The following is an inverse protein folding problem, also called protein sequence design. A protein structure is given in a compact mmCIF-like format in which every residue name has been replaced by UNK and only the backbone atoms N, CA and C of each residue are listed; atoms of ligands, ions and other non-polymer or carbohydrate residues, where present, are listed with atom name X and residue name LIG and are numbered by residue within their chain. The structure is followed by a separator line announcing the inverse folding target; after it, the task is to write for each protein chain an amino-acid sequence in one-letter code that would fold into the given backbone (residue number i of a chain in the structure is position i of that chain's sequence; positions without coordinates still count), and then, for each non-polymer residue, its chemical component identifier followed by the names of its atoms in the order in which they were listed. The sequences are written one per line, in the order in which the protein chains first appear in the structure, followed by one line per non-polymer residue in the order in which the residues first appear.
data_IF_459689095613
#
_entry.id   IF_459689095613
#
_cell.length_a   1.000
_cell.length_b   1.000
_cell.length_c   1.000
_cell.angle_alpha   90.00
_cell.angle_beta   90.00
_cell.angle_gamma   90.00
#
_symmetry.space_group_name_H-M   'P 1'
#
loop_
_entity.id
_entity.type
_entity.pdbx_description
1 polymer ?
#
# COMPACT_ATOMS: atom_id res chain seq x y z
N UNK A 1 -7.06 15.98 8.38
CA UNK A 1 -6.03 17.07 7.91
C UNK A 1 -5.06 16.53 6.38
N UNK A 2 -4.81 15.26 6.74
CA UNK A 2 -4.18 14.42 5.38
C UNK A 2 -4.89 14.10 4.60
N UNK A 3 -6.46 14.13 4.19
CA UNK A 3 -7.40 14.36 3.13
C UNK A 3 -7.20 16.16 2.53
N UNK A 4 -7.03 16.58 3.43
CA UNK A 4 -7.06 18.38 2.78
C UNK A 4 -6.18 18.62 2.26
N UNK A 5 -4.72 18.17 2.28
CA UNK A 5 -3.31 18.01 2.26
C UNK A 5 -3.13 17.85 0.50
N UNK A 6 -4.10 16.22 0.38
CA UNK A 6 -4.13 16.11 -0.67
C UNK A 6 -5.28 16.58 -1.62
N UNK A 7 -6.36 17.05 -0.92
CA UNK A 7 -6.88 17.70 -1.62
C UNK A 7 -6.82 18.91 -2.27
N UNK A 8 -5.65 19.99 -1.66
CA UNK A 8 -5.41 20.91 -2.07
C UNK A 8 -4.44 20.37 -3.27
N UNK A 9 -3.28 19.74 -3.00
CA UNK A 9 -2.45 18.43 -3.87
C UNK A 9 -3.22 18.46 -5.27
N UNK A 10 -4.38 17.75 -5.42
CA UNK A 10 -4.94 18.10 -6.39
C UNK A 10 -5.50 19.03 -7.40
N UNK A 11 -6.13 19.91 -6.20
CA UNK A 11 -6.68 21.16 -6.78
C UNK A 11 -5.16 22.04 -7.99
N UNK A 12 -4.05 21.84 -7.11
CA UNK A 12 -3.12 22.85 -7.33
C UNK A 12 -2.55 22.27 -8.76
N UNK A 13 -2.61 21.06 -8.77
CA UNK A 13 -2.03 19.68 -10.04
C UNK A 13 -2.96 20.02 -11.32
N UNK A 14 -4.18 20.79 -10.98
CA UNK A 14 -5.26 20.81 -11.88
C UNK A 14 -5.38 22.06 -12.44
N UNK A 15 -5.30 23.30 -11.22
CA UNK A 15 -4.40 24.78 -11.12
C UNK A 15 -3.21 24.38 -12.45
N UNK A 16 -2.75 23.93 -12.07
CA UNK A 16 -1.23 24.07 -12.84
C UNK A 16 -1.49 23.50 -14.39
N UNK A 17 -2.21 22.45 -14.73
CA UNK A 17 -2.56 22.15 -16.05
C UNK A 17 -3.19 23.16 -16.62
N UNK A 18 -4.11 23.76 -15.85
CA UNK A 18 -5.14 24.45 -16.86
C UNK A 18 -4.64 25.84 -17.19
N UNK A 19 -3.62 26.21 -15.86
CA UNK A 19 -3.01 27.56 -16.40
C UNK A 19 -2.45 27.34 -17.64
N UNK A 20 -1.02 26.47 -17.65
CA UNK A 20 0.18 26.57 -18.57
C UNK A 20 -0.73 25.77 -19.58
N UNK A 21 -1.78 25.09 -19.62
CA UNK A 21 -2.48 24.45 -20.75
C UNK A 21 -3.01 25.95 -21.74
N UNK A 22 -3.62 26.58 -21.07
CA UNK A 22 -4.30 27.70 -21.51
C UNK A 22 -3.15 29.01 -22.36
N UNK A 23 -2.20 29.22 -21.20
CA UNK A 23 -1.06 29.89 -21.39
C UNK A 23 -0.21 29.62 -22.81
N UNK A 24 0.09 28.38 -22.97
CA UNK A 24 0.70 28.04 -24.38
C UNK A 24 -0.38 27.93 -25.46
N UNK A 25 -1.72 27.77 -25.27
CA UNK A 25 -3.01 28.01 -26.40
C UNK A 25 -2.64 29.49 -26.65
N UNK A 26 -2.70 30.55 -25.92
CA UNK A 26 -2.62 31.76 -26.38
C UNK A 26 -1.57 32.63 -27.01
N UNK A 27 -0.51 31.52 -26.36
CA UNK A 27 1.39 31.82 -27.43
C UNK A 27 0.62 31.72 -28.94
N UNK A 28 0.30 30.41 -28.94
CA UNK A 28 0.05 30.13 -30.47
C UNK A 28 -1.38 30.86 -30.72
N UNK A 29 -2.15 31.07 -30.43
CA UNK A 29 -3.03 31.84 -31.00
C UNK A 29 -2.57 33.22 -31.20
N UNK A 30 -1.23 33.70 -30.95
CA UNK A 30 -0.79 35.07 -31.16
C UNK A 30 -0.15 34.63 -32.27
N UNK A 31 0.38 33.68 -32.88
CA UNK A 31 1.17 33.19 -34.32
C UNK A 31 2.08 32.82 -34.29
N UNK A 32 2.56 32.62 -32.59
CA UNK A 32 4.00 31.64 -32.68
C UNK A 32 3.70 29.81 -32.91
N UNK A 33 4.66 29.64 -33.24
CA UNK A 33 4.94 28.24 -33.78
C UNK A 33 5.22 27.46 -32.32
N UNK A 34 4.79 26.61 -31.64
CA UNK A 34 5.41 25.94 -30.44
C UNK A 34 5.81 24.95 -30.90
N UNK A 35 6.61 24.95 -29.97
CA UNK A 35 7.58 23.62 -30.27
C UNK A 35 7.32 22.09 -30.02
N UNK A 36 6.19 22.20 -28.89
CA UNK A 36 5.42 20.86 -28.28
C UNK A 36 4.34 21.49 -28.40
N UNK A 37 3.08 20.52 -28.42
CA UNK A 37 1.19 20.80 -28.22
C UNK A 37 1.39 21.47 -26.64
N UNK A 38 0.12 21.93 -27.21
CA UNK A 38 -0.24 22.46 -25.75
C UNK A 38 -0.56 21.92 -24.35
N UNK A 39 -1.04 20.78 -24.91
CA UNK A 39 -1.29 19.29 -23.15
C UNK A 39 0.05 18.87 -23.27
N UNK A 40 1.66 19.21 -23.49
CA UNK A 40 2.65 18.73 -22.94
C UNK A 40 2.79 19.79 -22.55
N UNK A 41 2.96 21.11 -22.12
CA UNK A 41 2.75 22.17 -21.34
C UNK A 41 2.37 22.11 -20.15
N UNK A 42 0.92 21.80 -20.08
CA UNK A 42 -0.24 21.50 -18.74
C UNK A 42 0.47 20.01 -18.08
N UNK A 43 0.76 19.00 -18.96
CA UNK A 43 0.91 17.63 -18.18
C UNK A 43 2.26 18.17 -17.19
N UNK A 44 3.13 18.84 -18.38
CA UNK A 44 4.70 18.80 -17.62
C UNK A 44 4.06 19.65 -16.12
N UNK A 45 3.41 20.94 -16.15
CA UNK A 45 2.98 21.39 -15.00
C UNK A 45 2.59 21.00 -13.86
N UNK A 46 1.47 19.90 -14.65
CA UNK A 46 1.15 19.02 -13.40
C UNK A 46 1.95 17.97 -12.97
N UNK A 47 3.15 17.48 -13.22
CA UNK A 47 4.20 16.23 -12.86
C UNK A 47 4.95 17.44 -12.04
N UNK A 48 5.59 18.86 -12.33
CA UNK A 48 6.00 19.67 -11.79
C UNK A 48 5.09 19.79 -10.94
N UNK A 49 4.23 19.89 -9.92
CA UNK A 49 3.49 20.41 -9.29
C UNK A 49 2.96 18.90 -8.10
N UNK A 50 2.72 18.24 -8.83
CA UNK A 50 2.19 17.06 -8.45
C UNK A 50 3.62 15.87 -7.30
N UNK A 51 4.79 15.65 -8.15
CA UNK A 51 5.82 14.77 -7.64
C UNK A 51 6.49 15.51 -6.75
N UNK A 52 6.91 16.60 -6.54
CA UNK A 52 7.75 17.17 -5.41
C UNK A 52 6.63 17.49 -4.13
N UNK A 53 5.37 18.02 -4.29
CA UNK A 53 4.79 17.74 -3.84
C UNK A 53 4.07 16.28 -2.59
N UNK A 54 3.96 15.83 -3.52
CA UNK A 54 3.31 14.37 -2.82
C UNK A 54 4.36 13.81 -1.75
N UNK A 55 5.67 13.69 -2.72
CA UNK A 55 6.55 13.29 -1.83
C UNK A 55 7.43 14.12 -0.22
N UNK A 56 6.55 15.26 -0.52
CA UNK A 56 6.91 16.30 1.16
C UNK A 56 5.92 16.02 1.84
N UNK A 57 4.79 15.69 0.92
CA UNK A 57 3.23 14.99 1.91
C UNK A 57 3.68 13.51 2.64
N UNK A 58 3.92 12.84 1.91
CA UNK A 58 4.64 10.96 2.41
C UNK A 58 5.49 11.36 3.19
N UNK A 59 7.19 12.00 3.09
CA UNK A 59 7.55 12.23 3.92
C UNK A 59 7.38 12.82 5.52
N UNK A 60 6.84 13.38 5.19
CA UNK A 60 6.11 14.01 6.58
C UNK A 60 5.63 13.26 7.26
N UNK A 61 4.48 12.39 6.63
CA UNK A 61 3.36 11.18 7.09
C UNK A 61 4.27 10.02 7.53
N UNK A 62 5.41 9.96 6.92
CA UNK A 62 6.38 9.24 7.72
C UNK A 62 7.37 9.16 8.69
N UNK A 63 7.68 10.54 8.53
CA UNK A 63 8.42 10.77 9.83
C UNK A 63 7.57 11.40 11.52
N UNK A 64 6.68 12.14 10.93
CA UNK A 64 5.43 12.43 11.84
C UNK A 64 5.62 12.24 13.20
N UNK A 65 4.93 10.78 13.37
CA UNK A 65 5.32 9.90 14.28
C UNK A 65 6.05 10.10 15.06
N UNK A 66 7.39 10.11 14.57
CA UNK A 66 8.10 9.44 15.27
C UNK A 66 8.85 10.96 16.06
N UNK A 67 8.46 11.92 15.33
CA UNK A 67 9.10 13.14 15.58
C UNK A 67 8.08 13.91 16.84
N UNK A 68 6.67 13.52 16.51
CA UNK A 68 6.12 13.70 18.07
C UNK A 68 6.05 12.75 18.82
N UNK A 69 6.54 11.59 19.05
CA UNK A 69 6.79 10.60 20.00
C UNK A 69 8.15 11.24 20.64
N UNK A 70 9.34 11.55 19.74
CA UNK A 70 10.61 12.34 20.35
C UNK A 70 10.05 13.65 21.12
N UNK A 71 9.14 14.34 20.59
CA UNK A 71 9.17 15.61 21.33
C UNK A 71 7.65 15.70 22.68
N UNK A 72 6.74 14.74 22.47
CA UNK A 72 6.91 14.40 24.01
C UNK A 72 7.16 14.23 25.21
N UNK A 73 8.41 12.41 24.75
CA UNK A 73 8.84 12.30 25.24
C UNK A 73 10.21 12.92 26.34
N UNK A 74 10.61 14.30 25.32
CA UNK A 74 11.12 14.75 25.98
C UNK A 74 10.92 16.09 26.80
N UNK A 75 9.39 15.72 26.92
CA UNK A 75 8.24 16.64 27.75
C UNK A 75 7.73 16.03 29.03
N UNK A 76 8.57 14.68 29.26
CA UNK A 76 8.00 14.31 30.50
C UNK A 76 9.38 14.75 31.87
N UNK A 77 8.43 14.07 32.71
CA UNK A 77 9.20 14.62 33.69
C UNK A 77 10.04 13.13 33.90
N UNK A 78 11.52 14.13 34.24
CA UNK A 78 12.73 12.65 34.64
C UNK A 78 12.69 12.22 35.39
N UNK A 79 12.05 12.50 36.47
CA UNK A 79 11.41 11.58 37.84
C UNK A 79 10.69 10.16 37.72
N UNK A 80 9.99 10.42 36.59
CA UNK A 80 8.92 9.23 35.87
C UNK A 80 10.00 8.11 34.97
N UNK A 81 10.58 8.67 34.09
CA UNK A 81 12.01 8.05 33.57
C UNK A 81 12.73 7.71 33.91
N UNK A 82 12.79 7.76 35.27
CA UNK A 82 14.63 7.72 35.66
C UNK A 82 14.05 6.56 36.06
N UNK A 83 14.75 5.06 35.59
CA UNK A 83 15.38 3.97 36.28
C UNK A 83 13.92 2.94 35.11
N UNK A 84 13.46 3.34 34.12
CA UNK A 84 12.51 2.92 33.73
C UNK A 84 13.27 1.67 32.14
N UNK A 85 13.34 0.68 32.28
CA UNK A 85 13.39 -0.13 31.05
C UNK A 85 12.50 0.35 29.41
N UNK A 86 13.23 -0.05 28.13
CA UNK A 86 12.91 0.44 26.93
C UNK A 86 11.26 0.30 27.06
N UNK A 87 10.93 -0.85 27.32
CA UNK A 87 9.15 -1.44 27.18
C UNK A 87 8.70 -1.23 28.26
N UNK A 88 9.18 -0.42 29.48
CA UNK A 88 8.04 0.82 30.65
C UNK A 88 7.56 1.85 30.08
N UNK A 89 8.65 2.85 29.38
CA UNK A 89 8.41 3.31 28.57
C UNK A 89 7.37 3.24 27.35
N UNK A 90 7.29 2.42 26.64
CA UNK A 90 6.58 1.77 25.15
C UNK A 90 5.13 1.57 25.99
N UNK A 91 4.94 1.23 27.06
CA UNK A 91 3.48 0.89 27.87
C UNK A 91 3.49 2.68 28.00
N UNK A 92 3.67 3.46 28.83
CA UNK A 92 3.74 4.66 28.89
C UNK A 92 3.19 5.47 27.92
N UNK A 93 4.13 5.24 26.81
CA UNK A 93 3.96 6.15 25.77
C UNK A 93 2.63 5.73 25.27
N UNK A 94 1.91 3.58 25.13
CA UNK A 94 0.87 3.51 24.63
C UNK A 94 -0.32 4.16 25.20
N UNK A 95 -0.25 4.32 26.64
CA UNK A 95 -1.11 4.72 27.45
C UNK A 95 -2.12 6.41 27.12
N UNK A 96 -0.49 7.03 27.23
CA UNK A 96 -1.04 8.27 26.86
C UNK A 96 -1.29 8.64 25.34
N UNK A 97 -1.30 7.59 24.19
CA UNK A 97 -1.87 7.14 22.94
C UNK A 97 -2.89 7.57 23.08
N UNK A 98 -3.57 6.29 23.90
CA UNK A 98 -4.97 6.02 24.76
C UNK A 98 -5.71 6.65 25.13
N UNK A 99 -5.78 7.83 25.93
CA UNK A 99 -6.12 8.77 26.65
C UNK A 99 -6.09 10.00 25.30
N UNK A 100 -5.04 10.25 24.88
CA UNK A 100 -5.27 11.14 24.11
C UNK A 100 -6.08 10.86 22.32
N UNK A 101 -6.28 9.90 22.47
CA UNK A 101 -7.41 8.93 21.89
C UNK A 101 -8.84 9.00 22.33
N UNK A 102 -8.86 9.20 23.54
CA UNK A 102 -10.46 9.46 24.41
C UNK A 102 -10.49 8.24 24.64
N UNK A 103 -9.61 6.65 25.13
CA UNK A 103 -10.04 6.03 26.07
C UNK A 103 -8.83 6.15 27.36
N UNK A 104 -9.89 6.22 28.16
CA UNK A 104 -9.17 6.59 29.50
C UNK A 104 -9.21 5.18 30.08
N UNK A 105 -8.49 4.49 31.07
CA UNK A 105 -8.34 2.85 31.49
C UNK A 105 -8.59 3.81 33.17
N UNK A 106 -8.55 3.64 33.63
CA UNK A 106 -9.02 3.99 35.43
C UNK A 106 -8.91 5.63 35.59
N UNK A 107 -8.04 5.94 36.54
CA UNK A 107 -7.47 7.34 37.28
C UNK A 107 -6.31 7.51 36.31
N UNK A 108 -5.43 8.13 35.49
CA UNK A 108 -4.10 8.64 34.98
C UNK A 108 -3.96 9.66 35.90
N UNK A 109 -2.83 9.91 36.13
CA UNK A 109 -2.05 10.85 37.08
C UNK A 109 -1.99 11.71 35.74
N UNK A 110 -2.17 13.30 36.48
CA UNK A 110 -2.10 14.66 36.05
C UNK A 110 -0.90 14.78 34.95
N UNK A 111 0.13 14.68 35.34
CA UNK A 111 1.08 14.27 34.20
C UNK A 111 1.18 13.56 32.87
N UNK A 112 -0.01 12.76 32.57
CA UNK A 112 -0.11 11.65 31.88
C UNK A 112 -1.76 12.35 31.22
N UNK A 113 -2.14 13.26 31.62
CA UNK A 113 -3.13 13.76 30.59
C UNK A 113 -2.31 14.97 29.90
N UNK A 114 -1.15 15.79 30.88
CA UNK A 114 -0.73 16.56 30.29
C UNK A 114 0.06 16.32 28.85
N UNK A 115 0.69 15.36 29.09
CA UNK A 115 1.33 14.69 28.08
C UNK A 115 0.51 14.39 27.20
N UNK A 116 -0.76 13.74 26.99
CA UNK A 116 -1.85 13.32 25.53
C UNK A 116 -1.93 14.83 25.31
N UNK A 117 -2.87 15.51 26.36
CA UNK A 117 -2.83 16.95 25.51
C UNK A 117 -1.81 17.66 25.01
N UNK A 118 -0.62 17.39 25.10
CA UNK A 118 0.62 17.96 24.35
C UNK A 118 0.64 16.98 23.58
N UNK A 119 0.57 15.76 23.27
CA UNK A 119 0.51 15.13 22.20
C UNK A 119 -0.68 15.42 20.82
N UNK A 120 -1.92 15.33 21.22
CA UNK A 120 -2.93 16.20 20.56
C UNK A 120 -2.77 17.83 19.84
N UNK A 121 -2.03 18.45 21.10
CA UNK A 121 -2.09 19.58 20.28
C UNK A 121 -0.55 19.80 19.38
N UNK A 122 0.49 18.87 19.78
CA UNK A 122 1.09 18.44 18.30
C UNK A 122 1.26 18.01 17.38
N UNK A 123 0.03 17.27 17.39
CA UNK A 123 -0.74 16.28 15.84
C UNK A 123 -1.05 17.91 15.09
N UNK A 124 -2.00 17.98 16.10
CA UNK A 124 -2.30 19.16 15.49
C UNK A 124 -2.10 20.06 14.68
N UNK A 125 -0.92 20.87 14.98
CA UNK A 125 0.06 21.66 14.60
C UNK A 125 0.99 20.97 13.54
N UNK A 126 1.30 19.72 14.02
CA UNK A 126 2.09 19.59 12.77
C UNK A 126 1.53 19.08 11.48
N UNK A 127 -0.17 18.76 11.56
CA UNK A 127 -0.53 18.45 10.47
C UNK A 127 -1.13 20.05 10.02
N UNK A 128 -1.12 21.16 10.62
CA UNK A 128 -1.26 22.54 9.63
C UNK A 128 -0.10 22.76 9.17
N UNK A 129 0.86 22.68 9.85
CA UNK A 129 2.25 22.57 8.98
C UNK A 129 2.42 21.99 7.92
N UNK A 130 2.32 20.77 7.73
CA UNK A 130 1.99 19.78 6.54
C UNK A 130 1.44 20.52 5.92
N UNK A 131 0.24 21.31 5.61
CA UNK A 131 -0.86 21.67 4.67
C UNK A 131 -0.15 22.88 4.20
N UNK A 132 0.20 23.58 5.24
CA UNK A 132 0.85 25.10 4.95
C UNK A 132 1.97 25.13 3.89
N UNK A 133 3.13 23.67 4.63
CA UNK A 133 4.16 23.17 3.88
C UNK A 133 3.86 23.48 1.96
N UNK A 134 2.67 22.02 2.00
CA UNK A 134 2.14 21.25 0.85
C UNK A 134 1.97 22.59 -0.27
N UNK A 135 1.06 23.29 0.40
CA UNK A 135 0.51 24.56 -0.62
C UNK A 135 1.88 25.32 -0.60
N UNK A 136 2.40 25.52 -0.10
CA UNK A 136 3.68 26.80 -0.82
C UNK A 136 4.64 26.39 -1.35
N UNK A 137 4.68 25.04 -0.94
CA UNK A 137 5.80 23.82 -2.05
C UNK A 137 5.10 24.12 -3.67
N UNK A 138 3.79 23.82 -3.93
CA UNK A 138 2.73 23.78 -4.96
C UNK A 138 2.46 24.85 -5.48
N UNK A 139 2.45 26.50 -4.62
CA UNK A 139 2.68 27.63 -5.25
C UNK A 139 3.85 28.25 -5.76
N UNK A 140 4.68 27.37 -5.20
CA UNK A 140 6.12 27.90 -5.65
C UNK A 140 6.67 26.90 -7.27
N UNK A 141 5.71 25.43 -7.08
CA UNK A 141 6.33 24.98 -8.16
C UNK A 141 5.03 25.24 -9.33
N UNK A 142 3.94 25.78 -8.98
CA UNK A 142 3.37 26.25 -10.13
C UNK A 142 3.43 27.48 -10.56
N UNK A 143 4.64 28.08 -9.94
CA UNK A 143 4.81 29.83 -10.68
C UNK A 143 6.20 29.09 -11.12
N UNK A 144 7.24 28.41 -10.61
CA UNK A 144 7.97 27.77 -11.24
C UNK A 144 7.63 27.34 -12.97
N UNK A 145 6.63 26.56 -13.07
CA UNK A 145 6.01 25.79 -14.21
C UNK A 145 5.42 27.29 -14.98
N UNK A 146 5.17 27.72 -14.40
CA UNK A 146 4.22 28.85 -15.41
C UNK A 146 5.24 29.61 -16.13
N UNK A 147 6.52 29.71 -15.58
CA UNK A 147 7.82 30.91 -16.38
C UNK A 147 8.14 30.10 -17.07
N UNK A 148 7.99 28.56 -17.15
CA UNK A 148 8.74 28.00 -18.48
C UNK A 148 7.99 28.31 -19.35
N UNK A 149 6.71 28.18 -19.62
CA UNK A 149 5.73 28.11 -20.47
C UNK A 149 6.14 29.40 -21.90
N UNK A 150 6.89 28.70 -22.82
CA UNK A 150 7.44 29.43 -23.86
C UNK A 150 7.47 29.13 -25.21
N UNK A 151 7.26 29.70 -26.48
CA UNK A 151 7.24 28.65 -27.95
C UNK A 151 8.21 27.70 -28.05
N UNK A 152 9.86 28.17 -27.46
CA UNK A 152 10.68 27.06 -27.50
C UNK A 152 10.82 26.16 -26.70
N UNK A 153 10.44 26.54 -25.52
CA UNK A 153 10.00 25.29 -24.53
C UNK A 153 9.74 24.01 -24.73
N UNK A 154 10.50 22.50 -24.91
CA UNK A 154 10.60 21.68 -25.13
C UNK A 154 9.76 21.01 -24.30
N UNK A 155 8.94 21.03 -23.87
CA UNK A 155 7.66 20.60 -22.81
C UNK A 155 7.22 19.56 -22.55
N UNK A 156 7.33 18.37 -23.66
CA UNK A 156 7.04 17.22 -24.53
C UNK A 156 8.08 16.24 -23.91
N UNK A 157 9.63 16.49 -24.10
CA UNK A 157 9.99 15.66 -23.40
C UNK A 157 11.01 16.27 -22.50
N UNK A 158 10.14 17.59 -21.23
CA UNK A 158 10.37 17.58 -19.90
C UNK A 158 9.92 16.78 -19.41
N UNK A 159 8.19 16.95 -20.12
CA UNK A 159 7.09 15.54 -19.59
C UNK A 159 8.02 14.25 -19.51
N UNK A 160 8.27 13.78 -20.55
CA UNK A 160 8.59 12.41 -21.19
C UNK A 160 10.20 12.42 -19.93
N UNK A 161 10.62 13.26 -20.18
CA UNK A 161 11.84 13.00 -18.63
C UNK A 161 11.70 12.62 -17.46
N UNK A 162 10.54 13.31 -16.88
CA UNK A 162 10.07 13.48 -15.77
C UNK A 162 9.45 11.73 -15.82
N UNK A 163 8.43 11.45 -16.21
CA UNK A 163 7.41 10.26 -16.13
C UNK A 163 9.22 9.48 -16.28
N UNK A 164 10.05 9.44 -17.06
CA UNK A 164 11.02 7.75 -17.26
C UNK A 164 11.66 8.06 -15.69
N UNK A 165 12.02 9.06 -14.94
CA UNK A 165 12.99 8.71 -13.81
C UNK A 165 12.02 8.88 -12.85
N UNK A 166 10.57 8.94 -13.07
CA UNK A 166 9.77 8.66 -12.11
C UNK A 166 9.47 6.89 -12.51
N UNK A 167 9.65 6.57 -13.51
CA UNK A 167 9.39 5.03 -14.13
C UNK A 167 10.41 4.16 -13.36
N UNK A 168 11.59 4.74 -13.46
CA UNK A 168 13.31 4.00 -13.14
C UNK A 168 12.85 3.99 -11.19
N UNK A 169 12.88 4.71 -10.50
CA UNK A 169 12.77 5.01 -9.56
C UNK A 169 11.67 4.10 -8.87
N UNK A 170 10.49 3.41 -9.33
CA UNK A 170 9.28 2.87 -9.35
C UNK A 170 9.82 1.91 -9.20
N UNK A 171 10.70 1.47 -10.30
CA UNK A 171 11.35 -0.23 -10.91
C UNK A 171 12.83 -0.24 -10.04
N UNK A 172 13.42 0.55 -9.89
CA UNK A 172 14.20 0.37 -8.75
C UNK A 172 13.84 -0.05 -6.80
N UNK A 173 12.83 0.70 -6.75
CA UNK A 173 12.02 0.42 -5.54
C UNK A 173 11.44 -1.02 -5.55
N UNK A 174 10.71 -1.47 -6.91
CA UNK A 174 10.18 -2.76 -6.85
C UNK A 174 11.58 -4.19 -6.63
N UNK A 175 12.84 -3.71 -7.19
CA UNK A 175 13.79 -4.60 -7.55
C UNK A 175 14.24 -4.32 -5.75
N UNK A 176 14.77 -3.31 -5.22
CA UNK A 176 14.88 -3.65 -3.57
C UNK A 176 14.31 -4.16 -2.99
N UNK A 177 12.41 -4.10 -3.19
CA UNK A 177 11.59 -4.72 -2.70
C UNK A 177 11.86 -6.02 -2.55
N UNK A 178 11.37 -6.56 -3.72
CA UNK A 178 11.91 -8.44 -4.49
C UNK A 178 13.04 -8.99 -3.66
N UNK A 179 14.63 -7.96 -3.66
CA UNK A 179 15.56 -8.34 -3.16
C UNK A 179 15.46 -8.81 -1.21
N UNK A 180 14.58 -7.79 -1.28
CA UNK A 180 14.21 -7.45 0.86
C UNK A 180 13.44 -8.78 0.87
N UNK A 181 12.45 -8.91 0.52
CA UNK A 181 11.68 -10.28 0.37
C UNK A 181 12.44 -11.50 0.39
N UNK A 182 13.03 -11.99 -0.64
CA UNK A 182 13.90 -13.04 -0.74
C UNK A 182 14.64 -13.18 0.14
N UNK A 183 15.55 -11.99 0.48
CA UNK A 183 16.12 -11.97 2.04
C UNK A 183 16.10 -12.17 3.29
N UNK A 184 14.62 -11.66 3.31
CA UNK A 184 14.29 -12.24 4.33
C UNK A 184 13.65 -13.52 4.57
N UNK A 185 12.81 -13.92 3.30
CA UNK A 185 12.43 -15.23 3.44
C UNK A 185 13.85 -16.48 3.70
N UNK A 186 14.66 -15.72 2.51
CA UNK A 186 15.93 -17.11 3.15
C UNK A 186 16.65 -16.89 4.98
N UNK A 187 16.42 -15.42 5.36
CA UNK A 187 16.53 -15.50 6.87
C UNK A 187 16.03 -16.22 7.55
N UNK A 188 14.60 -16.40 7.54
CA UNK A 188 13.33 -17.06 8.07
C UNK A 188 13.75 -18.88 7.74
N UNK A 189 14.27 -18.71 6.52
CA UNK A 189 14.02 -20.75 6.33
C UNK A 189 15.41 -20.67 7.25
N UNK A 190 16.89 -20.26 6.93
CA UNK A 190 18.07 -20.47 7.86
C UNK A 190 17.94 -20.98 9.42
N UNK A 191 16.73 -19.65 9.58
CA UNK A 191 16.22 -19.79 11.41
C UNK A 191 15.67 -20.98 11.50
N UNK A 192 14.83 -21.68 10.36
CA UNK A 192 14.03 -22.52 10.74
C UNK A 192 14.65 -24.31 11.15
N UNK A 193 15.38 -24.06 9.83
CA UNK A 193 16.60 -24.78 9.29
C UNK A 193 17.51 -25.84 10.54
N UNK A 194 17.96 -24.35 11.87
CA UNK A 194 18.44 -24.92 12.57
C UNK A 194 17.93 -25.86 13.58
N UNK A 195 16.42 -25.63 14.21
CA UNK A 195 15.65 -26.18 14.94
C UNK A 195 15.10 -27.15 14.21
N UNK A 196 14.64 -27.64 12.84
CA UNK A 196 14.29 -28.63 12.00
C UNK A 196 14.78 -29.31 11.11
N UNK A 197 15.32 -30.62 11.38
CA UNK A 197 15.92 -30.98 10.36
C UNK A 197 15.72 -31.17 9.11
N UNK A 198 16.41 -30.74 7.85
CA UNK A 198 16.40 -30.65 6.40
C UNK A 198 15.00 -31.87 5.86
N UNK A 199 15.83 -33.07 6.32
CA UNK A 199 15.16 -34.47 5.84
C UNK A 199 13.86 -34.51 6.63
N UNK A 200 14.00 -34.30 8.15
CA UNK A 200 12.68 -34.73 8.77
C UNK A 200 11.77 -33.50 8.33
N UNK A 201 12.18 -32.73 7.83
CA UNK A 201 10.82 -31.68 7.02
C UNK A 201 10.51 -31.76 6.05
N UNK A 202 11.72 -32.37 4.80
CA UNK A 202 11.55 -32.80 3.36
C UNK A 202 10.22 -34.12 3.17
N UNK A 203 11.27 -35.34 4.12
CA UNK A 203 10.39 -36.32 4.00
C UNK A 203 9.65 -36.85 5.47
N UNK A 204 9.00 -35.92 6.00
CA UNK A 204 7.95 -35.64 6.70
C UNK A 204 6.20 -36.13 6.42
N UNK A 205 5.85 -37.15 6.76
CA UNK A 205 4.40 -37.15 6.33
C UNK A 205 3.34 -36.52 7.72
N UNK A 206 3.99 -35.83 8.88
CA UNK A 206 2.95 -34.83 9.42
C UNK A 206 3.36 -34.11 9.48
N UNK A 207 1.79 -33.01 9.52
CA UNK A 207 1.89 -31.30 9.82
C UNK A 207 0.95 -31.08 10.79
N UNK A 208 1.61 -30.47 11.52
CA UNK A 208 0.95 -29.81 12.77
C UNK A 208 2.09 -29.44 13.57
N UNK A 209 1.90 -28.01 12.71
CA UNK A 209 2.91 -26.79 13.43
C UNK A 209 2.32 -26.01 14.55
N UNK A 210 1.95 -26.23 15.25
CA UNK A 210 0.97 -26.20 16.72
C UNK A 210 2.28 -25.35 17.66
N UNK A 211 2.70 -24.50 17.80
CA UNK A 211 3.33 -23.42 18.84
C UNK A 211 2.54 -23.53 20.38
N UNK A 212 3.57 -24.22 20.86
CA UNK A 212 3.17 -24.24 22.80
C UNK A 212 2.90 -22.02 22.80
N UNK A 213 1.29 -22.14 23.53
CA UNK A 213 0.94 -20.92 23.30
C UNK A 213 1.29 -20.16 24.71
N UNK A 214 1.51 -21.59 26.19
CA UNK A 214 1.55 -21.18 27.44
C UNK A 214 2.84 -22.12 27.49
N UNK A 215 3.31 -21.62 29.11
CA UNK A 215 4.07 -22.43 29.43
C UNK A 215 3.43 -23.69 30.39
N UNK A 216 3.90 -25.00 30.19
CA UNK A 216 3.46 -26.14 30.44
C UNK A 216 2.58 -26.95 29.74
N UNK A 217 2.07 -26.53 28.18
CA UNK A 217 1.51 -27.20 26.80
C UNK A 217 2.74 -27.87 26.42
N UNK A 218 2.92 -29.49 26.97
CA UNK A 218 3.81 -30.17 26.01
C UNK A 218 3.07 -30.32 24.63
N UNK A 219 3.60 -29.38 23.42
CA UNK A 219 4.12 -29.47 22.66
C UNK A 219 4.38 -31.09 22.30
N UNK A 220 3.90 -31.42 21.46
CA UNK A 220 3.81 -32.79 20.56
C UNK A 220 5.35 -32.24 19.76
N UNK A 221 6.04 -32.44 19.74
CA UNK A 221 7.64 -32.18 18.84
C UNK A 221 6.87 -31.68 17.44
N UNK A 222 7.11 -30.49 17.05
CA UNK A 222 6.57 -30.07 16.11
C UNK A 222 6.58 -30.90 14.60
N UNK A 223 5.31 -31.49 13.98
CA UNK A 223 5.98 -32.55 13.20
C UNK A 223 5.66 -31.16 11.95
N UNK A 224 6.45 -30.90 11.36
CA UNK A 224 6.76 -29.94 10.47
C UNK A 224 6.80 -30.78 8.78
N UNK A 225 6.31 -31.76 8.71
CA UNK A 225 6.18 -32.62 7.02
C UNK A 225 5.83 -32.04 6.40
N UNK A 226 6.07 -31.98 4.84
CA UNK A 226 6.29 -31.14 4.10
C UNK A 226 5.36 -31.80 3.02
N UNK A 227 5.36 -33.39 3.00
CA UNK A 227 4.68 -34.41 2.35
C UNK A 227 3.05 -33.88 1.97
N UNK A 228 2.50 -34.04 3.45
CA UNK A 228 1.07 -33.84 3.18
C UNK A 228 0.81 -32.10 2.45
N UNK A 229 1.10 -31.65 2.72
CA UNK A 229 1.21 -29.70 2.33
C UNK A 229 1.31 -29.79 0.81
N UNK A 230 2.83 -30.80 0.46
CA UNK A 230 2.58 -30.73 -0.97
C UNK A 230 1.74 -31.69 -2.06
N UNK A 231 1.26 -32.86 -1.46
CA UNK A 231 0.48 -33.51 -1.75
C UNK A 231 -1.25 -33.13 -1.59
N UNK A 232 -1.57 -32.19 -0.44
CA UNK A 232 -3.01 -31.48 -0.41
C UNK A 232 -2.75 -30.41 -2.05
N UNK A 233 -1.70 -29.73 -1.93
CA UNK A 233 -1.25 -28.33 -2.90
C UNK A 233 -1.69 -29.16 -4.59
N UNK A 234 -1.23 -30.93 -4.98
CA UNK A 234 -1.36 -30.98 -5.84
C UNK A 234 -2.54 -31.85 -6.32
N UNK A 235 -3.22 -32.25 -5.53
CA UNK A 235 -4.74 -32.90 -5.20
C UNK A 235 -5.60 -32.12 -5.76
N UNK A 236 -5.41 -30.55 -4.84
CA UNK A 236 -6.48 -29.14 -5.43
C UNK A 236 -5.75 -28.42 -6.75
N UNK A 237 -4.81 -28.26 -6.59
CA UNK A 237 -4.44 -28.00 -8.41
C UNK A 237 -5.32 -28.69 -9.00
N UNK A 238 -4.69 -29.92 -8.92
CA UNK A 238 -5.18 -30.96 -10.57
C UNK A 238 -6.90 -31.05 -10.15
N UNK A 239 -7.49 -31.26 -8.93
CA UNK A 239 -9.07 -30.82 -9.45
C UNK A 239 -9.16 -29.72 -9.92
N UNK A 240 -8.67 -28.59 -9.65
CA UNK A 240 -9.23 -27.16 -9.89
C UNK A 240 -9.18 -27.17 -11.56
N UNK A 241 -7.67 -27.95 -12.34
CA UNK A 241 -7.58 -27.87 -13.83
C UNK A 241 -8.28 -28.79 -14.35
N UNK A 242 -8.61 -29.92 -13.89
CA UNK A 242 -9.63 -30.87 -14.48
C UNK A 242 -11.04 -29.92 -14.84
N UNK A 243 -11.34 -29.31 -13.66
CA UNK A 243 -12.73 -28.25 -14.04
C UNK A 243 -12.31 -27.52 -14.68
N UNK A 244 -11.84 -26.39 -14.78
CA UNK A 244 -11.24 -25.24 -14.70
C UNK A 244 -11.44 -24.98 -16.58
N UNK A 245 -10.11 -26.23 -17.03
CA UNK A 245 -9.61 -25.83 -18.18
C UNK A 245 -10.25 -26.27 -19.17
N UNK A 246 -11.56 -27.33 -19.03
CA UNK A 246 -12.71 -27.32 -19.87
C UNK A 246 -13.34 -26.22 -20.33
N UNK A 247 -14.03 -26.08 -19.27
CA UNK A 247 -14.79 -24.45 -19.29
C UNK A 247 -14.03 -23.41 -19.53
N UNK A 248 -12.96 -23.15 -19.51
CA UNK A 248 -11.59 -22.08 -20.28
C UNK A 248 -11.75 -22.44 -21.27
N UNK A 249 -11.72 -23.43 -22.19
CA UNK A 249 -11.34 -23.94 -23.36
C UNK A 249 -12.72 -23.61 -24.44
N UNK A 250 -13.90 -23.98 -23.53
CA UNK A 250 -15.17 -23.93 -24.38
C UNK A 250 -15.56 -22.39 -24.32
N UNK A 251 -15.21 -21.75 -22.95
CA UNK A 251 -15.33 -20.48 -23.17
C UNK A 251 -15.00 -19.72 -24.35
N UNK A 252 -13.91 -19.88 -24.32
CA UNK A 252 -12.74 -18.96 -25.34
C UNK A 252 -12.71 -19.66 -26.79
N UNK A 253 -13.67 -20.72 -27.16
CA UNK A 253 -14.17 -20.70 -28.28
C UNK A 253 -15.73 -20.69 -28.69
N UNK A 254 -16.21 -20.63 -27.52
CA UNK A 254 -17.30 -19.49 -28.03
C UNK A 254 -17.30 -18.36 -28.20
N UNK A 255 -16.18 -17.76 -27.42
CA UNK A 255 -16.14 -16.13 -27.77
C UNK A 255 -15.41 -16.13 -28.87
N UNK A 256 -14.66 -16.99 -29.34
CA UNK A 256 -13.88 -16.39 -30.66
C UNK A 256 -14.92 -17.11 -31.90
N UNK A 257 -15.81 -17.96 -31.64
CA UNK A 257 -16.29 -18.65 -33.07
C UNK A 257 -17.84 -18.58 -33.11
N UNK A 258 -18.32 -18.19 -32.46
CA UNK A 258 -19.92 -18.32 -31.87
C UNK A 258 -20.25 -16.87 -31.35
N UNK A 259 -20.05 -16.46 -30.45
CA UNK A 259 -20.09 -15.27 -29.74
C UNK A 259 -20.36 -13.74 -30.96
N UNK A 260 -21.78 -13.24 -30.92
CA UNK A 260 -21.69 -11.95 -31.68
C UNK A 260 -21.13 -10.59 -31.22
N UNK A 261 -20.80 -9.98 -32.30
CA UNK A 261 -19.53 -8.48 -32.10
C UNK A 261 -19.35 -7.52 -30.48
N UNK A 262 -20.67 -7.79 -30.63
CA UNK A 262 -21.27 -7.13 -28.96
C UNK A 262 -21.29 -8.11 -27.91
N UNK A 263 -21.40 -8.95 -27.68
CA UNK A 263 -21.09 -10.21 -26.61
C UNK A 263 -19.79 -10.28 -26.73
N UNK A 264 -18.70 -10.31 -27.47
CA UNK A 264 -17.03 -10.21 -27.07
C UNK A 264 -16.51 -8.73 -27.28
N UNK A 265 -17.12 -7.61 -27.35
CA UNK A 265 -16.96 -6.42 -27.13
C UNK A 265 -16.57 -6.20 -25.92
N UNK A 266 -17.75 -6.71 -25.11
CA UNK A 266 -17.97 -6.80 -23.61
C UNK A 266 -17.07 -7.64 -22.96
N UNK A 267 -17.52 -8.69 -23.53
CA UNK A 267 -16.84 -9.83 -22.30
C UNK A 267 -15.50 -10.31 -22.51
N UNK A 268 -14.97 -9.50 -23.88
CA UNK A 268 -13.03 -9.82 -23.49
C UNK A 268 -12.73 -8.62 -22.42
N UNK A 269 -12.92 -7.35 -22.67
CA UNK A 269 -12.29 -6.70 -21.35
C UNK A 269 -12.67 -7.16 -20.31
N UNK A 270 -13.62 -7.80 -19.91
CA UNK A 270 -14.10 -8.17 -18.40
C UNK A 270 -13.15 -9.60 -17.90
N UNK A 271 -13.43 -10.12 -19.03
CA UNK A 271 -12.37 -11.44 -18.68
C UNK A 271 -10.99 -10.55 -18.18
N UNK A 272 -10.17 -9.82 -19.24
CA UNK A 272 -8.94 -9.01 -19.02
C UNK A 272 -8.80 -8.10 -18.11
N UNK A 273 -10.06 -7.91 -17.53
CA UNK A 273 -10.15 -7.33 -16.09
C UNK A 273 -9.97 -8.16 -14.94
N UNK A 274 -10.87 -9.18 -14.91
CA UNK A 274 -10.72 -10.39 -13.85
C UNK A 274 -9.44 -10.80 -13.90
N UNK A 275 -8.79 -11.15 -15.30
CA UNK A 275 -7.31 -11.93 -15.03
C UNK A 275 -6.54 -10.80 -14.32
N UNK A 276 -6.21 -9.41 -14.04
CA UNK A 276 -5.58 -8.40 -13.94
C UNK A 276 -5.59 -8.58 -12.18
N UNK A 277 -6.69 -9.33 -11.68
CA UNK A 277 -6.68 -9.20 -9.85
C UNK A 277 -6.27 -10.05 -9.42
N UNK A 278 -5.27 -10.15 -8.22
CA UNK A 278 -4.11 -10.67 -7.70
C UNK A 278 -5.10 -12.41 -7.17
N UNK A 279 -4.41 -13.01 -7.65
CA UNK A 279 -5.26 -14.69 -7.10
C UNK A 279 -5.62 -14.55 -5.50
N UNK A 280 -4.52 -14.10 -5.01
CA UNK A 280 -4.75 -14.05 -3.54
C UNK A 280 -6.62 -13.32 -3.28
N UNK A 281 -6.78 -12.39 -4.16
CA UNK A 281 -8.28 -11.72 -3.59
C UNK A 281 -9.61 -12.76 -3.82
N UNK A 282 -9.26 -13.71 -5.10
CA UNK A 282 -10.02 -14.91 -5.23
C UNK A 282 -9.75 -15.66 -4.28
N UNK A 283 -8.91 -16.19 -3.61
CA UNK A 283 -8.98 -17.02 -2.41
C UNK A 283 -9.02 -16.84 -1.46
N UNK A 284 -8.83 -15.44 -0.96
CA UNK A 284 -10.06 -14.69 0.18
C UNK A 284 -11.27 -14.70 0.08
N UNK A 285 -11.85 -14.36 -0.97
CA UNK A 285 -13.57 -13.87 -1.71
C UNK A 285 -14.04 -15.75 -1.72
N UNK A 286 -12.73 -16.65 -1.99
CA UNK A 286 -13.79 -18.30 -1.87
C UNK A 286 -14.06 -18.74 -0.56
N UNK A 287 -13.20 -18.76 0.28
CA UNK A 287 -12.59 -19.02 1.91
C UNK A 287 -13.98 -18.26 2.32
N UNK A 288 -14.17 -16.74 2.43
CA UNK A 288 -15.01 -15.92 3.89
C UNK A 288 -16.44 -16.05 2.75
N UNK A 289 -16.71 -15.79 1.44
CA UNK A 289 -17.76 -15.98 0.54
C UNK A 289 -18.63 -17.34 0.29
N UNK A 290 -17.62 -17.71 -0.64
CA UNK A 290 -18.29 -19.41 -1.24
C UNK A 290 -18.20 -20.27 -0.52
N UNK A 291 -16.81 -20.80 0.23
CA UNK A 291 -17.20 -21.63 1.03
C UNK A 291 -18.35 -21.65 1.73
N UNK A 292 -18.50 -20.99 3.35
CA UNK A 292 -19.66 -20.50 3.63
C UNK A 292 -20.81 -20.95 3.11
N UNK A 293 -21.10 -20.00 2.02
CA UNK A 293 -22.02 -20.32 1.03
C UNK A 293 -22.39 -22.15 0.53
N UNK A 294 -21.49 -22.33 -0.11
CA UNK A 294 -21.59 -23.97 -0.32
C UNK A 294 -21.53 -24.48 0.93
N UNK A 295 -21.33 -24.61 1.93
CA UNK A 295 -22.17 -25.24 3.28
C UNK A 295 -23.20 -25.42 3.94
N UNK A 296 -23.80 -24.02 3.30
CA UNK A 296 -25.15 -23.55 3.82
C UNK A 296 -25.92 -24.22 2.73
N UNK A 297 -25.62 -24.35 1.34
CA UNK A 297 -26.45 -25.21 -0.13
C UNK A 297 -26.25 -26.99 0.77
N UNK A 298 -24.95 -27.06 0.85
CA UNK A 298 -24.82 -28.29 1.57
C UNK A 298 -25.92 -29.31 2.58
N UNK A 299 -25.57 -28.52 3.69
CA UNK A 299 -26.59 -29.05 4.63
C UNK A 299 -28.26 -28.93 4.39
N UNK A 300 -29.02 -27.69 3.38
CA UNK A 300 -30.00 -27.64 3.19
C UNK A 300 -30.55 -29.33 2.29
N UNK A 301 -29.37 -30.01 1.85
CA UNK A 301 -28.96 -30.67 0.71
C UNK A 301 -29.14 -32.45 1.30
N UNK A 302 -28.82 -32.25 2.96
CA UNK A 302 -28.46 -32.79 4.18
C UNK A 302 -27.08 -33.41 3.68
N UNK A 303 -25.97 -32.71 2.90
CA UNK A 303 -25.00 -33.44 3.02
C UNK A 303 -23.97 -32.84 4.21
N UNK A 304 -23.44 -33.62 4.53
CA UNK A 304 -22.12 -32.76 5.75
C UNK A 304 -21.04 -32.27 4.73
N UNK A 305 -20.55 -31.90 4.48
CA UNK A 305 -19.47 -30.64 4.30
C UNK A 305 -18.85 -29.96 4.97
#
# INVERSE_FOLDING_TARGET
MTLIAFLILLIAVMIGYVLNLRAARAIRDGGAQMHSLDGFHGGYAALMVLIPTFALIIVWLLFQGTVIEMLVKAGLPDRQLAGQGTGEIQLIMAEIRSIAGGRVFGTPADWKLDAADRLVTLNAVSSWLMVAAAAALAGVMLYVARGRVSADFRARQGFETIVHRVLIACATAAIFVTIGIVASLLFETIRFFEKVPFWDFVLGTSWEPQIPIREGQIAAKGAFGMLPVFLGTLVIATVAMLIATPIGLLSAIYLHEFASHRARSVIKPLMEILAGVPTVVYGFFAILVIAPALRSYGAMLGLDV
#
